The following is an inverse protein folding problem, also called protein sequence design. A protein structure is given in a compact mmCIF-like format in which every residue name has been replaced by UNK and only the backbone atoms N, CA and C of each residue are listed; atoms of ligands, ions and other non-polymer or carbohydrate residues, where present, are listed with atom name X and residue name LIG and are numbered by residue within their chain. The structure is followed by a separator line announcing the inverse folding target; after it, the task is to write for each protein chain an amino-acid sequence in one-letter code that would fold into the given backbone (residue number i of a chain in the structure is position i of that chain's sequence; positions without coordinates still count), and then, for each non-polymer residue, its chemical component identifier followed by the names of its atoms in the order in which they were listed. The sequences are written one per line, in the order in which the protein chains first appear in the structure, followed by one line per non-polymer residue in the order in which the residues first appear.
data_IF_066691480692
#
_entry.id   IF_066691480692
#
_cell.length_a   1.000
_cell.length_b   1.000
_cell.length_c   1.000
_cell.angle_alpha   90.00
_cell.angle_beta   90.00
_cell.angle_gamma   90.00
#
_symmetry.space_group_name_H-M   'P 1'
#
loop_
_entity.id
_entity.type
_entity.pdbx_description
1 polymer ?
#
# COMPACT_ATOMS: atom_id res chain seq x y z
N UNK A 1 15.79 31.45 6.40
CA UNK A 1 17.22 30.38 6.45
C UNK A 1 17.02 29.21 7.35
N UNK A 2 16.43 28.10 6.91
CA UNK A 2 16.64 27.06 7.97
C UNK A 2 16.12 25.39 7.42
N UNK A 3 16.92 25.38 6.41
CA UNK A 3 16.88 23.59 6.02
C UNK A 3 16.66 22.95 6.75
N UNK A 4 15.37 22.03 6.70
CA UNK A 4 15.15 21.28 6.93
C UNK A 4 15.55 19.99 6.58
N UNK A 5 16.98 19.30 7.02
CA UNK A 5 17.83 18.43 6.44
C UNK A 5 17.03 17.26 6.24
N UNK A 6 16.52 16.50 5.34
CA UNK A 6 16.05 15.21 5.51
C UNK A 6 17.18 14.34 5.85
N UNK A 7 16.87 13.36 6.60
CA UNK A 7 17.64 12.45 7.23
C UNK A 7 18.50 11.79 6.75
N UNK A 8 19.32 12.30 6.77
CA UNK A 8 21.08 11.95 6.40
C UNK A 8 21.15 10.09 6.72
N UNK A 9 20.12 9.48 7.45
CA UNK A 9 20.64 7.96 7.71
C UNK A 9 19.55 6.48 7.74
N UNK A 10 18.65 6.93 6.48
CA UNK A 10 18.50 5.62 6.02
C UNK A 10 19.14 5.20 5.04
N UNK A 11 20.09 4.51 5.42
CA UNK A 11 21.11 3.33 4.76
C UNK A 11 20.05 2.16 4.51
N UNK A 12 20.54 1.44 3.26
CA UNK A 12 19.74 0.36 2.55
C UNK A 12 19.62 -1.05 4.05
N UNK A 13 19.99 -0.43 4.90
CA UNK A 13 20.01 -1.17 6.43
C UNK A 13 18.88 -0.84 7.42
N UNK A 14 18.47 0.16 7.24
CA UNK A 14 17.55 0.57 8.98
C UNK A 14 15.85 0.05 8.41
N UNK A 15 15.23 -0.48 7.59
CA UNK A 15 14.75 -0.93 7.21
C UNK A 15 15.03 -2.82 7.75
N UNK A 16 15.72 -3.21 7.85
CA UNK A 16 16.21 -5.02 7.74
C UNK A 16 16.86 -5.22 9.39
N UNK A 17 17.57 -4.06 9.75
CA UNK A 17 17.84 -4.60 11.35
C UNK A 17 16.92 -4.78 11.97
N UNK A 18 15.47 -3.82 11.67
CA UNK A 18 14.81 -4.12 13.01
C UNK A 18 13.73 -5.41 13.19
N UNK A 19 13.66 -6.31 11.76
CA UNK A 19 12.89 -7.32 11.65
C UNK A 19 14.02 -8.60 12.20
N UNK A 20 14.71 -8.47 13.00
CA UNK A 20 15.75 -9.71 13.12
C UNK A 20 15.65 -9.85 14.73
N UNK A 21 15.02 -9.26 15.65
CA UNK A 21 15.17 -9.39 17.08
C UNK A 21 14.49 -10.42 18.29
N UNK A 22 12.80 -10.61 17.23
CA UNK A 22 11.92 -10.89 18.17
C UNK A 22 11.46 -12.41 17.91
N UNK A 23 11.19 -13.30 18.82
CA UNK A 23 10.93 -14.71 18.37
C UNK A 23 9.87 -14.76 18.28
N UNK A 24 8.88 -15.51 17.00
CA UNK A 24 6.99 -15.77 17.15
C UNK A 24 6.83 -16.29 18.94
N UNK A 25 6.15 -16.15 19.24
CA UNK A 25 4.72 -16.82 19.87
C UNK A 25 4.08 -17.70 19.38
N UNK A 26 4.08 -18.48 20.01
CA UNK A 26 3.44 -20.45 19.04
C UNK A 26 2.28 -20.07 18.07
N UNK A 27 3.07 -20.71 16.74
CA UNK A 27 2.65 -21.08 15.62
C UNK A 27 1.27 -22.30 16.26
N UNK A 28 0.00 -21.55 15.80
CA UNK A 28 -1.14 -22.49 15.29
C UNK A 28 -1.30 -23.52 14.57
N UNK A 29 -1.80 -24.56 14.35
CA UNK A 29 -2.47 -25.91 13.36
C UNK A 29 -2.63 -25.03 11.90
N UNK A 30 -2.18 -25.84 11.51
CA UNK A 30 -1.78 -26.13 9.74
C UNK A 30 -3.12 -25.71 8.89
N UNK A 31 -4.46 -25.43 9.47
CA UNK A 31 -5.42 -25.70 9.09
C UNK A 31 -6.03 -24.36 7.96
N UNK A 32 -6.24 -24.19 6.85
CA UNK A 32 -6.63 -22.78 6.44
C UNK A 32 -7.47 -22.11 6.74
N UNK A 33 -7.33 -20.91 7.34
CA UNK A 33 -8.05 -19.14 7.48
C UNK A 33 -9.18 -19.53 6.52
N UNK A 34 -10.29 -19.98 6.94
CA UNK A 34 -11.63 -19.44 6.42
C UNK A 34 -12.44 -18.77 6.96
N UNK A 35 -13.41 -17.63 6.47
CA UNK A 35 -14.05 -17.01 7.20
C UNK A 35 -14.03 -16.02 8.38
N UNK A 36 -14.82 -15.13 8.38
CA UNK A 36 -14.94 -14.32 9.91
C UNK A 36 -15.34 -15.00 11.40
N UNK A 37 -14.29 -14.82 12.08
CA UNK A 37 -14.59 -15.34 13.36
C UNK A 37 -16.19 -14.30 14.30
N UNK A 38 -16.99 -15.11 14.13
CA UNK A 38 -18.20 -14.73 15.22
C UNK A 38 -18.03 -14.16 16.12
N UNK A 39 -16.95 -14.66 17.39
CA UNK A 39 -16.38 -13.88 17.85
C UNK A 39 -15.37 -12.49 18.27
N UNK A 40 -15.84 -11.94 16.92
CA UNK A 40 -14.81 -10.48 16.85
C UNK A 40 -16.54 -9.96 15.79
N UNK A 41 -17.13 -10.39 15.49
CA UNK A 41 -17.83 -9.77 14.58
C UNK A 41 -19.27 -10.07 14.67
N UNK A 42 -20.07 -8.74 14.98
CA UNK A 42 -21.74 -9.13 15.21
C UNK A 42 -22.15 -8.95 13.60
N UNK A 43 -21.73 -8.20 12.81
CA UNK A 43 -22.03 -8.85 11.27
C UNK A 43 -20.42 -8.51 10.35
N UNK A 44 -21.36 -8.91 9.09
CA UNK A 44 -20.12 -9.05 7.99
C UNK A 44 -19.99 -7.52 8.11
N UNK A 45 -18.76 -6.75 8.06
CA UNK A 45 -18.58 -5.50 7.61
C UNK A 45 -18.57 -5.47 6.34
N UNK A 46 -18.23 -6.05 5.25
CA UNK A 46 -18.49 -6.28 3.67
C UNK A 46 -20.10 -5.72 3.30
N UNK A 47 -20.58 -5.68 4.18
CA UNK A 47 -22.62 -5.98 3.96
C UNK A 47 -22.51 -3.97 4.09
N UNK A 48 -21.95 -3.41 5.05
CA UNK A 48 -21.54 -2.12 4.84
C UNK A 48 -22.43 -0.98 3.99
N UNK A 49 -23.08 0.09 3.96
CA UNK A 49 -23.10 0.71 3.25
C UNK A 49 -22.99 2.15 3.78
N UNK A 50 -22.59 3.40 3.01
CA UNK A 50 -21.84 4.06 3.58
C UNK A 50 -23.38 4.86 3.20
N UNK A 51 -24.05 5.99 4.39
CA UNK A 51 -24.77 6.98 4.37
C UNK A 51 -24.43 7.83 3.70
N UNK A 52 -25.32 9.35 2.94
CA UNK A 52 -25.13 10.40 2.18
C UNK A 52 -23.94 10.93 2.38
N UNK A 53 -24.07 10.94 3.80
CA UNK A 53 -23.07 12.11 5.06
C UNK A 53 -21.82 11.67 4.99
N UNK A 54 -21.36 10.44 4.82
CA UNK A 54 -20.18 9.25 4.89
C UNK A 54 -19.69 9.45 3.14
N UNK A 55 -20.50 9.22 2.19
CA UNK A 55 -19.97 9.06 0.95
C UNK A 55 -19.67 10.76 0.55
N UNK A 56 -20.49 11.55 0.91
CA UNK A 56 -19.61 13.28 0.70
C UNK A 56 -18.32 13.42 1.37
N UNK A 57 -18.18 13.04 2.41
CA UNK A 57 -17.12 13.15 3.47
C UNK A 57 -15.81 12.64 2.56
N UNK A 58 -16.10 11.05 2.36
CA UNK A 58 -15.02 10.19 1.20
C UNK A 58 -14.66 11.09 0.09
N UNK A 59 -15.64 11.43 -0.67
CA UNK A 59 -15.64 12.12 -1.82
C UNK A 59 -14.67 13.35 -1.83
N UNK A 60 -14.66 14.35 -0.35
CA UNK A 60 -13.09 15.16 -0.27
C UNK A 60 -12.37 14.30 0.13
N UNK A 61 -12.66 13.22 1.00
CA UNK A 61 -10.96 12.85 1.06
C UNK A 61 -10.81 12.32 0.23
N UNK A 62 -11.01 11.69 -0.89
CA UNK A 62 -10.39 11.40 -2.41
C UNK A 62 -10.34 12.70 -2.96
N UNK A 63 -11.35 13.72 -3.10
CA UNK A 63 -10.13 14.84 -4.12
C UNK A 63 -9.14 15.74 -3.45
N UNK A 64 -9.16 15.66 -2.49
CA UNK A 64 -7.64 15.97 -1.79
C UNK A 64 -6.69 14.97 -1.74
N UNK A 65 -6.94 13.88 -1.64
CA UNK A 65 -5.84 13.11 -1.95
C UNK A 65 -5.22 12.93 -2.73
N UNK A 66 -6.43 12.98 -4.27
CA UNK A 66 -6.09 13.00 -5.86
C UNK A 66 -5.03 14.51 -5.71
N UNK A 67 -5.47 15.24 -5.15
CA UNK A 67 -4.39 16.65 -5.60
C UNK A 67 -3.19 16.23 -5.41
N UNK A 68 -2.68 15.72 -3.92
CA UNK A 68 -1.14 15.30 -4.00
C UNK A 68 -0.95 15.07 -5.22
N UNK A 69 -1.35 13.86 -5.52
CA UNK A 69 -0.64 13.38 -7.29
C UNK A 69 -0.74 14.07 -8.68
N UNK A 70 -1.70 14.82 -8.47
CA UNK A 70 -1.84 15.79 -9.03
C UNK A 70 -0.81 17.30 -9.55
N UNK A 71 -0.78 17.59 -8.17
CA UNK A 71 0.24 18.96 -7.84
C UNK A 71 1.76 18.39 -7.74
N UNK A 72 1.90 17.06 -6.80
CA UNK A 72 2.95 16.89 -6.54
C UNK A 72 4.06 15.72 -7.44
N UNK A 73 3.05 15.98 -8.37
CA UNK A 73 4.01 15.23 -10.27
C UNK A 73 4.75 16.07 -10.34
N UNK A 74 6.07 16.04 -10.81
CA UNK A 74 6.82 16.78 -11.90
C UNK A 74 5.83 16.90 -13.15
N UNK A 75 6.25 18.58 -13.51
CA UNK A 75 5.50 18.85 -14.56
C UNK A 75 5.55 18.31 -16.15
N UNK A 76 7.27 17.93 -15.90
CA UNK A 76 7.73 17.33 -17.36
C UNK A 76 8.07 16.29 -17.30
N UNK A 77 7.92 15.59 -16.29
CA UNK A 77 8.39 14.02 -16.22
C UNK A 77 6.78 13.02 -15.83
N UNK A 78 6.31 14.02 -14.67
CA UNK A 78 5.29 12.61 -13.88
C UNK A 78 4.97 12.21 -13.22
N UNK A 79 7.04 11.91 -12.75
CA UNK A 79 7.03 11.41 -11.89
C UNK A 79 6.50 12.00 -10.07
N UNK A 80 6.21 11.37 -9.25
CA UNK A 80 5.28 11.83 -8.20
C UNK A 80 6.38 11.67 -6.87
N UNK A 81 6.97 12.77 -6.37
CA UNK A 81 7.24 12.64 -4.82
C UNK A 81 6.62 11.95 -4.14
N UNK A 82 8.12 11.40 -3.52
CA UNK A 82 7.38 10.69 -2.14
C UNK A 82 6.83 10.89 -1.11
N UNK A 83 7.43 12.56 -0.81
CA UNK A 83 6.49 13.50 0.57
C UNK A 83 6.66 14.79 -0.13
N UNK A 84 5.61 15.61 0.04
CA UNK A 84 5.30 17.09 0.04
C UNK A 84 4.58 17.33 1.07
N UNK A 85 4.86 19.16 0.99
CA UNK A 85 4.62 19.51 2.56
C UNK A 85 2.44 19.01 2.31
N UNK A 86 2.39 19.09 3.52
CA UNK A 86 0.64 18.63 3.62
C UNK A 86 -0.55 19.89 3.10
N UNK A 87 0.25 21.37 3.51
CA UNK A 87 -0.61 22.73 3.24
C UNK A 87 0.25 22.56 1.50
N UNK A 88 0.41 22.23 0.54
CA UNK A 88 1.11 22.59 -0.78
C UNK A 88 2.41 22.94 -0.65
N UNK A 89 2.61 23.01 -1.60
CA UNK A 89 4.02 23.52 -2.10
C UNK A 89 5.19 23.02 -3.02
N UNK A 90 6.01 23.49 -3.51
CA UNK A 90 6.81 22.95 -5.03
C UNK A 90 7.37 21.84 -4.47
N UNK A 91 7.43 21.06 -5.40
CA UNK A 91 8.13 19.18 -5.81
C UNK A 91 9.28 19.13 -5.05
N UNK A 92 10.10 18.22 -4.27
CA UNK A 92 11.66 18.35 -3.65
C UNK A 92 12.14 18.04 -4.75
N UNK A 93 11.91 16.99 -5.33
CA UNK A 93 12.57 16.32 -6.41
C UNK A 93 13.25 15.24 -6.46
N UNK A 94 12.23 14.22 -5.12
CA UNK A 94 12.97 13.12 -4.68
C UNK A 94 11.59 12.03 -5.18
N UNK A 95 11.26 11.97 -5.87
CA UNK A 95 10.47 10.58 -6.41
C UNK A 95 10.19 9.28 -6.03
N UNK A 96 9.18 9.14 -5.63
CA UNK A 96 9.07 7.14 -4.85
C UNK A 96 8.72 7.06 -6.35
N UNK A 97 8.92 5.79 -6.93
CA UNK A 97 7.83 4.88 -7.76
C UNK A 97 7.13 4.19 -7.65
N UNK A 98 6.91 3.96 -6.31
CA UNK A 98 5.80 3.33 -5.52
C UNK A 98 4.28 4.07 -5.10
N UNK A 99 5.20 5.64 -5.39
CA UNK A 99 3.99 6.77 -5.07
C UNK A 99 3.72 7.03 -6.54
N UNK A 100 4.06 6.99 -7.77
CA UNK A 100 4.26 7.24 -8.69
C UNK A 100 3.17 6.15 -9.58
N UNK A 101 3.21 4.99 -8.94
CA UNK A 101 2.85 3.89 -9.38
C UNK A 101 1.20 4.03 -8.67
N UNK A 102 0.52 4.38 -7.45
CA UNK A 102 -0.59 4.89 -7.10
C UNK A 102 -1.04 6.43 -7.77
N UNK A 103 -0.30 7.53 -8.40
CA UNK A 103 -0.77 8.23 -8.81
C UNK A 103 -1.22 7.93 -9.97
N UNK A 104 -0.79 6.69 -10.46
CA UNK A 104 -1.06 6.58 -11.82
C UNK A 104 -2.58 5.94 -11.82
N UNK A 105 -3.02 5.24 -11.01
CA UNK A 105 -4.35 4.50 -10.48
C UNK A 105 -5.36 5.82 -9.99
N UNK A 106 -4.43 6.91 -9.24
CA UNK A 106 -5.58 8.03 -8.82
C UNK A 106 -5.83 8.95 -10.35
N UNK A 107 -4.74 9.36 -11.24
CA UNK A 107 -4.99 9.61 -12.29
C UNK A 107 -6.36 9.26 -12.84
N UNK A 108 -6.59 7.85 -12.93
CA UNK A 108 -7.77 6.54 -13.52
C UNK A 108 -8.96 7.10 -12.89
N UNK A 109 -8.85 7.32 -11.27
CA UNK A 109 -10.25 7.82 -10.31
C UNK A 109 -10.70 8.99 -10.65
N UNK A 110 -9.63 9.85 -10.88
CA UNK A 110 -10.02 11.49 -11.68
C UNK A 110 -10.74 11.63 -12.66
N UNK A 111 -10.31 10.78 -14.09
CA UNK A 111 -10.58 11.13 -15.39
C UNK A 111 -11.98 10.52 -14.62
N UNK A 112 -12.61 9.24 -14.53
CA UNK A 112 -13.63 8.65 -14.08
C UNK A 112 -14.74 9.18 -12.91
N UNK A 113 -14.02 10.02 -11.97
CA UNK A 113 -15.01 11.12 -11.17
C UNK A 113 -14.68 12.37 -12.12
N UNK A 114 -14.85 12.93 -12.96
CA UNK A 114 -14.49 14.23 -13.67
C UNK A 114 -13.54 15.41 -12.74
N UNK A 115 -12.79 14.66 -12.11
CA UNK A 115 -12.04 15.88 -11.32
C UNK A 115 -11.34 16.27 -11.86
N UNK A 116 -10.79 15.73 -13.23
CA UNK A 116 -10.06 16.66 -14.10
C UNK A 116 -10.51 16.06 -15.66
N UNK A 117 -10.19 17.11 -16.42
CA UNK A 117 -10.55 17.15 -18.20
C UNK A 117 -9.77 15.71 -18.74
N UNK A 118 -10.54 14.66 -19.15
CA UNK A 118 -9.88 13.87 -19.60
C UNK A 118 -8.58 13.72 -20.48
N UNK A 119 -8.61 14.62 -21.11
CA UNK A 119 -7.56 14.79 -22.38
C UNK A 119 -6.09 14.79 -21.45
N UNK A 120 -6.34 15.75 -20.16
CA UNK A 120 -5.15 16.29 -19.50
C UNK A 120 -4.78 15.32 -18.80
N UNK A 121 -5.51 14.44 -18.15
CA UNK A 121 -4.98 12.85 -17.54
C UNK A 121 -4.60 12.48 -18.65
N UNK A 122 -5.23 11.98 -19.77
CA UNK A 122 -4.58 11.25 -20.73
C UNK A 122 -2.68 11.45 -20.77
N UNK A 123 -2.76 12.40 -21.01
CA UNK A 123 -1.62 13.39 -21.72
C UNK A 123 -0.94 12.98 -20.74
N UNK A 124 -0.95 13.25 -18.81
CA UNK A 124 -0.02 13.49 -18.15
C UNK A 124 0.28 11.13 -17.68
N UNK A 125 -0.74 10.49 -17.97
CA UNK A 125 -0.33 9.15 -18.10
C UNK A 125 0.84 8.63 -19.29
N UNK A 126 0.90 9.10 -20.35
CA UNK A 126 1.55 9.07 -21.38
C UNK A 126 2.70 10.11 -20.93
N UNK A 127 3.23 11.22 -20.53
CA UNK A 127 4.06 11.73 -19.97
C UNK A 127 4.44 10.58 -18.72
N UNK A 128 4.06 10.52 -17.88
CA UNK A 128 4.64 9.34 -16.55
C UNK A 128 5.52 8.05 -16.86
N UNK A 129 4.46 7.24 -17.91
CA UNK A 129 4.67 6.24 -18.47
C UNK A 129 5.47 5.69 -19.60
N UNK A 130 5.73 7.13 -19.74
CA UNK A 130 6.93 7.30 -21.40
C UNK A 130 8.21 7.95 -20.57
N UNK A 131 8.07 8.94 -19.71
CA UNK A 131 9.12 9.20 -18.84
C UNK A 131 10.05 7.79 -18.11
N UNK A 132 9.16 6.85 -17.54
CA UNK A 132 9.28 5.91 -16.73
C UNK A 132 9.99 4.62 -17.94
N UNK A 133 9.62 4.66 -18.86
CA UNK A 133 9.98 3.52 -19.65
C UNK A 133 11.55 4.04 -20.11
N UNK A 134 11.89 5.23 -20.33
CA UNK A 134 13.13 5.77 -21.32
C UNK A 134 14.21 6.42 -20.23
N UNK A 135 13.66 7.01 -19.43
CA UNK A 135 14.57 7.60 -18.54
C UNK A 135 15.12 7.21 -17.39
N UNK A 136 13.81 6.70 -16.38
CA UNK A 136 14.17 6.61 -15.47
C UNK A 136 14.94 4.78 -15.13
N UNK A 137 16.06 5.45 -14.05
CA UNK A 137 16.89 4.42 -13.98
C UNK A 137 16.45 2.89 -13.46
N UNK A 138 17.05 1.65 -14.12
CA UNK A 138 16.30 0.44 -13.89
C UNK A 138 17.25 -1.09 -13.98
N UNK A 139 17.50 -1.75 -13.40
CA UNK A 139 18.22 -3.16 -13.60
C UNK A 139 17.14 -4.36 -14.09
N UNK A 140 17.35 -4.62 -15.20
CA UNK A 140 16.93 -5.84 -15.29
C UNK A 140 15.12 -5.77 -15.29
N UNK A 141 14.66 -4.48 -16.08
CA UNK A 141 13.32 -3.91 -15.66
C UNK A 141 12.67 -3.07 -14.38
N UNK A 142 13.47 -4.05 -13.09
CA UNK A 142 13.12 -3.18 -11.93
C UNK A 142 13.70 -1.73 -12.04
N UNK A 143 12.53 -1.37 -11.11
CA UNK A 143 12.97 0.27 -10.75
C UNK A 143 13.78 0.28 -9.30
N UNK A 144 14.27 1.42 -9.41
CA UNK A 144 15.17 1.70 -8.38
C UNK A 144 13.96 2.47 -7.18
N UNK A 145 14.08 2.30 -5.77
CA UNK A 145 12.80 2.67 -5.13
C UNK A 145 12.42 4.14 -5.27
N UNK A 146 13.90 4.94 -4.66
CA UNK A 146 13.78 6.58 -4.95
C UNK A 146 14.83 6.95 -6.63
N UNK A 147 14.18 8.04 -7.10
CA UNK A 147 14.33 8.56 -8.27
C UNK A 147 14.36 10.00 -8.53
N UNK A 148 15.43 10.99 -9.14
CA UNK A 148 15.18 12.38 -9.07
C UNK A 148 14.05 12.51 -10.05
N UNK A 149 12.63 13.34 -9.92
CA UNK A 149 11.35 13.25 -10.36
C UNK A 149 12.07 14.34 -12.06
N UNK A 150 13.30 14.77 -11.89
CA UNK A 150 13.77 15.73 -13.26
C UNK A 150 14.21 14.63 -14.12
N UNK A 151 15.37 14.04 -13.62
CA UNK A 151 16.27 13.11 -14.37
C UNK A 151 15.74 11.58 -14.40
N UNK A 152 15.15 11.20 -13.35
CA UNK A 152 15.13 9.48 -13.53
C UNK A 152 16.52 8.70 -12.86
N UNK A 153 17.07 9.61 -12.53
CA UNK A 153 18.21 8.88 -11.53
C UNK A 153 18.75 8.37 -10.79
N UNK A 154 19.01 7.81 -9.88
CA UNK A 154 18.87 7.20 -8.63
C UNK A 154 19.40 8.03 -7.75
N UNK A 155 18.11 8.12 -6.74
CA UNK A 155 18.43 8.81 -5.76
C UNK A 155 18.67 7.91 -3.77
N UNK A 156 19.49 8.91 -3.11
CA UNK A 156 19.50 8.06 -1.80
C UNK A 156 20.40 7.08 -1.61
N UNK A 157 20.88 6.86 -2.52
CA UNK A 157 21.20 5.42 -2.51
C UNK A 157 20.50 4.36 -2.41
N UNK A 158 19.22 4.35 -3.10
CA UNK A 158 17.91 3.28 -2.66
C UNK A 158 18.87 2.17 -3.64
N UNK A 159 17.73 0.66 -3.34
CA UNK A 159 18.16 -0.30 -3.83
C UNK A 159 16.96 -0.14 -5.46
N UNK A 160 17.39 -0.87 -6.54
CA UNK A 160 16.17 -1.35 -6.87
C UNK A 160 15.73 -2.35 -6.35
N UNK A 161 14.16 -2.19 -6.51
CA UNK A 161 13.35 -2.76 -5.27
C UNK A 161 12.30 -3.41 -5.98
N UNK A 162 11.93 -4.81 -6.31
CA UNK A 162 10.79 -5.55 -6.59
C UNK A 162 9.21 -5.04 -6.14
N UNK A 163 9.21 -4.52 -4.74
CA UNK A 163 8.07 -4.21 -4.35
C UNK A 163 7.39 -3.25 -5.09
N UNK A 164 8.29 -1.91 -4.91
CA UNK A 164 7.95 -0.66 -5.56
C UNK A 164 7.60 -0.66 -7.04
N UNK A 165 8.55 -1.47 -8.03
CA UNK A 165 8.40 -1.89 -9.13
C UNK A 165 6.88 -2.47 -9.10
N UNK A 166 6.65 -3.38 -8.52
CA UNK A 166 5.26 -4.41 -8.75
C UNK A 166 4.14 -2.98 -8.02
N UNK A 167 4.21 -1.98 -6.96
CA UNK A 167 3.37 -1.08 -6.91
C UNK A 167 3.37 -0.43 -8.29
N UNK A 168 4.39 0.15 -8.55
CA UNK A 168 4.35 0.88 -10.25
C UNK A 168 3.37 0.07 -11.53
N UNK A 169 3.97 -1.19 -11.45
CA UNK A 169 3.50 -1.49 -12.38
C UNK A 169 1.66 -2.12 -12.38
N UNK A 170 1.30 -2.31 -11.10
CA UNK A 170 0.19 -2.30 -10.90
C UNK A 170 -0.40 -0.69 -11.34
N UNK A 171 -0.10 0.21 -10.69
CA UNK A 171 -0.78 1.50 -11.32
C UNK A 171 -0.62 2.05 -12.89
N UNK A 172 0.31 1.60 -13.71
CA UNK A 172 0.72 1.31 -14.87
C UNK A 172 -0.73 0.80 -15.45
N UNK A 173 -0.97 -0.97 -15.50
CA UNK A 173 -1.48 -1.55 -15.79
C UNK A 173 -3.15 -1.53 -15.72
N UNK A 174 -3.51 -0.36 -14.12
CA UNK A 174 -4.19 0.08 -14.14
C UNK A 174 -5.32 1.01 -15.51
N UNK A 175 -3.76 2.03 -15.45
CA UNK A 175 -4.40 2.84 -17.11
C UNK A 175 -3.97 1.85 -17.95
N UNK A 176 -3.78 1.01 -18.36
CA UNK A 176 -3.74 0.27 -19.52
C UNK A 176 -4.68 -0.50 -20.04
N UNK A 177 -5.84 -0.89 -18.64
CA UNK A 177 -7.00 -1.49 -18.98
C UNK A 177 -8.27 -0.30 -18.72
N UNK A 178 -7.88 1.01 -17.99
CA UNK A 178 -8.80 1.89 -18.09
C UNK A 178 -9.30 2.62 -19.53
N UNK A 179 -7.65 2.87 -19.64
CA UNK A 179 -7.94 3.94 -21.29
C UNK A 179 -7.68 3.33 -22.16
N UNK A 180 -9.23 3.88 -23.39
CA UNK A 180 -8.93 3.24 -24.62
C UNK A 180 -8.24 3.90 -25.18
N UNK A 181 -6.79 3.79 -24.94
CA UNK A 181 -6.02 4.73 -25.92
C UNK A 181 -4.17 3.84 -26.48
N UNK A 182 -4.18 3.03 -27.38
CA UNK A 182 -3.33 2.71 -27.84
C UNK A 182 -1.46 2.78 -27.36
N UNK A 183 -1.63 4.04 -27.88
CA UNK A 183 -0.06 4.68 -26.48
C UNK A 183 0.14 4.09 -25.24
N UNK A 184 -0.82 4.92 -24.56
CA UNK A 184 -0.65 4.26 -22.84
C UNK A 184 -0.81 2.77 -23.06
N UNK A 185 -1.90 1.65 -23.41
CA UNK A 185 -1.33 0.15 -23.44
C UNK A 185 0.02 -0.56 -24.11
N UNK A 186 0.69 0.29 -24.82
CA UNK A 186 1.62 -0.11 -25.35
C UNK A 186 2.67 0.41 -24.37
N UNK A 187 2.93 1.48 -24.04
CA UNK A 187 3.80 1.94 -22.51
C UNK A 187 3.57 0.96 -21.46
N UNK A 188 2.31 0.85 -21.15
CA UNK A 188 2.24 0.03 -19.73
C UNK A 188 2.78 -1.90 -20.17
N UNK A 189 2.57 -1.50 -21.41
CA UNK A 189 2.59 -3.43 -21.37
C UNK A 189 4.23 -3.57 -21.44
N UNK A 190 4.69 -2.44 -22.22
CA UNK A 190 6.30 -3.09 -22.32
C UNK A 190 7.27 -2.52 -21.30
N UNK A 191 6.63 -2.38 -20.56
CA UNK A 191 6.96 -1.17 -18.72
C UNK A 191 6.97 -2.82 -18.23
N UNK A 192 5.83 -3.36 -17.98
CA UNK A 192 5.70 -4.70 -17.59
C UNK A 192 6.50 -5.75 -18.06
N UNK A 193 6.43 -6.20 -19.38
CA UNK A 193 7.08 -7.05 -20.26
C UNK A 193 8.42 -7.13 -20.09
N UNK A 194 9.17 -6.06 -19.66
CA UNK A 194 11.09 -6.02 -19.90
C UNK A 194 11.42 -6.37 -18.41
N UNK A 195 10.23 -6.57 -16.99
CA UNK A 195 10.88 -6.94 -15.77
C UNK A 195 11.15 -8.57 -15.97
N UNK A 196 12.24 -8.55 -15.63
CA UNK A 196 13.14 -10.43 -15.84
C UNK A 196 12.88 -10.84 -14.19
N UNK A 197 12.19 -10.98 -13.91
CA UNK A 197 10.96 -11.77 -12.66
C UNK A 197 12.20 -12.72 -12.09
N UNK A 198 12.66 -13.41 -12.71
CA UNK A 198 13.67 -14.64 -12.73
C UNK A 198 14.94 -14.34 -12.13
N UNK A 199 15.63 -12.83 -12.65
CA UNK A 199 16.68 -12.57 -11.76
C UNK A 199 16.49 -11.92 -10.49
N UNK A 200 15.76 -11.54 -10.05
CA UNK A 200 15.58 -11.01 -9.01
C UNK A 200 15.46 -12.23 -7.71
N UNK A 201 15.28 -13.41 -8.41
CA UNK A 201 15.08 -14.62 -7.27
C UNK A 201 16.40 -14.99 -7.10
N UNK A 202 17.64 -14.34 -7.80
CA UNK A 202 19.23 -14.71 -7.78
C UNK A 202 19.24 -16.01 -7.04
N UNK A 203 18.59 -17.19 -7.64
CA UNK A 203 19.19 -18.75 -7.27
C UNK A 203 18.24 -19.48 -6.11
N UNK A 204 17.30 -18.16 -5.29
CA UNK A 204 16.48 -18.10 -4.27
C UNK A 204 15.54 -19.05 -4.70
N UNK A 205 14.73 -19.51 -3.83
CA UNK A 205 12.87 -19.81 -4.12
C UNK A 205 12.19 -18.56 -3.39
N UNK A 206 12.48 -17.41 -3.15
CA UNK A 206 11.76 -15.98 -2.80
C UNK A 206 12.59 -15.14 -3.35
N UNK A 207 11.90 -14.04 -3.65
CA UNK A 207 12.36 -12.65 -4.11
C UNK A 207 13.14 -12.32 -3.66
N UNK A 208 14.62 -12.06 -4.06
CA UNK A 208 15.28 -10.84 -2.69
C UNK A 208 14.55 -9.27 -2.85
N UNK A 209 14.75 -8.75 -1.45
CA UNK A 209 14.30 -8.14 -1.09
C UNK A 209 14.54 -6.66 -2.21
N UNK A 210 15.75 -6.26 -2.63
CA UNK A 210 16.06 -5.32 -3.64
C UNK A 210 17.82 -5.58 -4.04
N UNK A 211 18.39 -5.07 -4.74
CA UNK A 211 19.69 -4.94 -5.48
C UNK A 211 20.25 -3.40 -5.32
N UNK A 212 21.52 -3.81 -5.16
CA UNK A 212 22.39 -2.49 -5.33
C UNK A 212 23.82 -2.41 -5.61
N UNK A 213 24.16 -1.62 -6.85
CA UNK A 213 25.30 -1.72 -7.18
C UNK A 213 26.96 -1.96 -6.46
N UNK A 214 26.50 -0.98 -5.59
CA UNK A 214 27.51 -1.40 -4.71
C UNK A 214 27.98 -2.73 -3.92
N UNK A 215 26.54 -3.38 -3.67
CA UNK A 215 26.84 -4.98 -2.71
C UNK A 215 26.49 -6.04 -3.85
N UNK A 216 25.13 -5.36 -4.27
CA UNK A 216 24.58 -6.69 -5.36
C UNK A 216 23.06 -6.96 -4.42
N UNK A 217 22.85 -8.42 -4.38
CA UNK A 217 21.90 -8.53 -3.84
C UNK A 217 21.59 -8.05 -2.65
N UNK A 218 20.89 -7.86 -2.06
CA UNK A 218 20.06 -7.57 -0.74
C UNK A 218 19.91 -8.97 0.09
N UNK A 219 20.42 -9.12 1.20
CA UNK A 219 20.50 -11.08 1.82
C UNK A 219 19.11 -11.49 2.70
N UNK A 220 18.24 -9.61 2.83
CA UNK A 220 16.72 -10.83 3.33
C UNK A 220 15.88 -10.86 1.85
N UNK A 221 15.07 -11.73 2.24
CA UNK A 221 13.89 -11.93 0.67
C UNK A 221 12.27 -11.90 1.32
N UNK A 222 11.96 -11.73 0.38
CA UNK A 222 10.41 -11.38 0.31
C UNK A 222 9.59 -12.97 0.49
N UNK A 223 9.82 -13.59 1.92
CA UNK A 223 9.66 -14.71 2.10
C UNK A 223 8.80 -15.29 3.24
N UNK A 224 7.83 -13.70 3.99
CA UNK A 224 7.41 -13.95 4.46
C UNK A 224 6.00 -12.92 4.52
N UNK A 225 4.98 -13.21 4.65
CA UNK A 225 3.23 -12.46 4.52
C UNK A 225 3.52 -10.84 4.88
N UNK A 226 3.14 -10.42 3.64
CA UNK A 226 3.26 -8.79 4.04
C UNK A 226 2.49 -8.46 2.68
N UNK A 227 2.46 -6.95 2.26
CA UNK A 227 2.28 -6.48 1.31
C UNK A 227 3.12 -7.40 -0.33
N UNK A 228 3.83 -8.48 -0.32
CA UNK A 228 4.20 -8.88 -1.02
C UNK A 228 3.35 -9.73 -2.26
N UNK A 229 2.06 -9.90 -2.07
CA UNK A 229 1.09 -10.83 -2.53
C UNK A 229 0.63 -10.18 -4.21
N UNK A 230 0.95 -8.50 -4.19
CA UNK A 230 1.00 -8.43 -6.07
C UNK A 230 2.07 -8.31 -6.66
N UNK A 231 3.12 -8.41 -6.28
CA UNK A 231 4.23 -8.31 -7.04
C UNK A 231 4.70 -10.19 -7.39
N UNK A 232 4.13 -10.69 -6.39
CA UNK A 232 4.41 -12.28 -7.00
C UNK A 232 3.68 -12.95 -8.08
N UNK A 233 1.96 -12.05 -7.76
CA UNK A 233 0.83 -12.46 -8.70
C UNK A 233 1.39 -11.95 -9.92
N UNK A 234 1.63 -10.86 -10.04
CA UNK A 234 2.51 -9.98 -11.56
C UNK A 234 3.78 -11.38 -11.86
N UNK A 235 4.68 -11.19 -11.09
CA UNK A 235 5.61 -12.11 -11.82
C UNK A 235 5.16 -13.30 -11.93
N UNK A 236 4.11 -14.10 -11.69
CA UNK A 236 3.85 -15.66 -11.93
C UNK A 236 2.76 -15.40 -13.40
N UNK A 237 2.50 -14.41 -13.50
CA UNK A 237 1.82 -14.19 -14.85
C UNK A 237 2.53 -13.25 -15.95
N UNK A 238 3.90 -13.07 -15.98
CA UNK A 238 4.44 -12.61 -16.53
C UNK A 238 4.71 -13.29 -18.19
N UNK A 239 4.73 -12.86 -19.32
CA UNK A 239 4.65 -13.97 -20.73
C UNK A 239 6.21 -13.78 -21.04
N UNK A 240 7.30 -12.68 -20.49
CA UNK A 240 8.91 -13.06 -20.57
C UNK A 240 9.44 -13.43 -20.08
N UNK A 241 9.56 -13.60 -18.31
CA UNK A 241 10.56 -13.81 -17.72
C UNK A 241 8.91 -14.56 -16.42
N UNK A 242 8.41 -15.19 -16.56
CA UNK A 242 7.01 -15.75 -15.58
C UNK A 242 7.82 -16.75 -14.51
N UNK A 243 7.96 -16.34 -13.09
CA UNK A 243 8.07 -16.94 -11.75
C UNK A 243 7.25 -18.30 -11.89
N UNK A 244 8.16 -19.32 -11.13
CA UNK A 244 7.80 -20.55 -11.64
C UNK A 244 7.02 -20.53 -10.35
N UNK A 245 5.58 -21.35 -10.96
CA UNK A 245 4.40 -21.56 -10.12
C UNK A 245 4.52 -21.62 -8.70
N UNK A 246 5.75 -22.36 -8.39
CA UNK A 246 5.46 -23.20 -7.25
C UNK A 246 6.62 -22.17 -5.93
N UNK A 247 6.61 -20.68 -6.31
CA UNK A 247 7.30 -19.82 -5.93
C UNK A 247 6.25 -19.02 -4.99
N UNK A 248 5.02 -19.53 -5.16
CA UNK A 248 3.80 -18.54 -4.03
C UNK A 248 3.72 -19.39 -3.22
N UNK A 249 4.00 -20.87 -3.09
CA UNK A 249 4.16 -21.76 -1.50
C UNK A 249 5.42 -21.23 -0.63
N UNK A 250 6.66 -20.96 -1.43
CA UNK A 250 7.74 -20.56 -0.90
C UNK A 250 7.89 -19.44 0.60
N UNK A 251 7.19 -18.31 0.16
CA UNK A 251 6.78 -18.10 1.37
C UNK A 251 5.83 -18.11 2.43
N UNK A 252 6.13 -17.61 3.95
CA UNK A 252 5.49 -18.31 4.76
C UNK A 252 4.58 -17.40 5.36
N UNK A 253 3.57 -18.33 5.88
CA UNK A 253 2.53 -17.57 6.45
C UNK A 253 2.11 -17.50 8.14
N UNK A 254 2.69 -16.79 8.68
CA UNK A 254 2.93 -17.01 10.03
C UNK A 254 1.57 -16.91 10.58
N UNK A 255 1.32 -17.70 11.61
CA UNK A 255 0.04 -17.78 12.55
C UNK A 255 0.30 -16.94 13.98
N UNK A 256 -0.78 -16.41 14.17
CA UNK A 256 -1.03 -15.74 15.40
C UNK A 256 -2.42 -15.77 16.28
N UNK A 257 -2.02 -15.70 17.58
CA UNK A 257 -3.52 -15.31 18.29
C UNK A 257 -3.08 -14.72 18.75
N UNK A 258 -4.23 -13.83 18.89
CA UNK A 258 -4.99 -12.92 19.55
C UNK A 258 -6.24 -13.05 20.28
N UNK A 259 -6.59 -13.14 21.54
CA UNK A 259 -8.08 -13.22 22.19
C UNK A 259 -8.97 -14.43 21.39
N UNK A 260 -7.47 -16.00 21.33
CA UNK A 260 -8.63 -17.04 20.90
C UNK A 260 -8.60 -16.92 19.35
N UNK A 261 -8.38 -15.73 18.32
CA UNK A 261 -8.56 -15.86 17.27
C UNK A 261 -7.12 -16.31 16.50
N UNK A 262 -7.01 -17.05 15.83
CA UNK A 262 -5.82 -16.89 14.82
C UNK A 262 -6.13 -16.90 13.81
N UNK A 263 -5.06 -15.76 13.37
CA UNK A 263 -4.78 -15.14 11.71
C UNK A 263 -3.44 -15.07 11.14
N UNK A 264 -3.44 -15.01 10.07
CA UNK A 264 -2.21 -14.42 9.35
C UNK A 264 -1.83 -12.96 10.01
N UNK A 265 -0.66 -13.44 10.10
CA UNK A 265 0.19 -12.05 10.78
C UNK A 265 1.23 -11.48 9.42
N UNK A 266 1.80 -10.24 9.80
CA UNK A 266 2.93 -9.28 9.25
C UNK A 266 3.93 -9.47 10.29
N UNK A 267 5.17 -9.10 9.98
CA UNK A 267 6.26 -8.84 10.69
C UNK A 267 6.01 -7.17 10.76
N UNK A 268 5.24 -6.59 9.94
CA UNK A 268 5.53 -5.28 9.35
C UNK A 268 3.83 -4.73 10.23
N UNK A 269 3.82 -3.59 9.93
CA UNK A 269 2.57 -2.62 10.70
C UNK A 269 1.67 -2.79 9.30
N UNK A 270 0.44 -2.53 9.57
CA UNK A 270 -1.41 -2.56 9.40
C UNK A 270 -1.37 -2.73 7.73
N UNK A 271 -0.25 -1.85 7.06
CA UNK A 271 -0.14 -1.75 5.53
C UNK A 271 0.26 -2.99 5.05
N UNK A 272 1.11 -3.85 5.80
CA UNK A 272 0.84 -5.64 4.66
C UNK A 272 -0.17 -5.51 4.31
N UNK A 273 -1.55 -5.69 5.59
CA UNK A 273 -2.73 -5.90 5.23
C UNK A 273 -3.00 -5.67 4.31
N UNK A 274 -2.73 -4.24 3.57
CA UNK A 274 -3.71 -3.40 2.92
C UNK A 274 -2.95 -3.55 1.54
N UNK A 275 -1.88 -2.75 0.68
CA UNK A 275 -1.28 -2.70 -0.27
C UNK A 275 -1.87 -3.37 -1.46
N UNK A 276 -1.47 -5.17 -1.31
CA UNK A 276 -1.61 -6.00 -2.42
C UNK A 276 -3.45 -5.86 -2.80
N UNK A 277 -4.18 -5.34 -1.75
CA UNK A 277 -5.79 -5.53 -1.05
C UNK A 277 -6.19 -4.31 -2.33
N UNK A 278 -5.20 -3.00 -2.70
CA UNK A 278 -5.96 -2.23 -3.31
C UNK A 278 -5.84 -1.96 -4.85
N UNK A 279 -5.58 -3.06 -5.60
CA UNK A 279 -5.59 -3.36 -6.76
C UNK A 279 -5.88 -4.98 -7.00
N UNK A 280 -5.79 -6.00 -6.35
CA UNK A 280 -5.92 -7.78 -6.57
C UNK A 280 -7.52 -7.67 -5.49
N UNK A 281 -8.71 -7.92 -6.10
CA UNK A 281 -9.81 -8.16 -5.12
C UNK A 281 -9.64 -9.71 -4.29
N UNK A 282 -9.36 -9.99 -3.44
CA UNK A 282 -8.98 -11.57 -2.99
C UNK A 282 -11.01 -11.61 -2.10
N UNK A 283 -11.57 -10.60 -2.46
CA UNK A 283 -13.56 -11.12 -2.11
C UNK A 283 -13.52 -12.24 -2.33
N UNK A 284 -14.10 -13.52 -1.43
CA UNK A 284 -14.92 -14.46 -1.82
C UNK A 284 -13.15 -15.42 -2.54
N UNK A 285 -12.66 -15.49 -2.46
CA UNK A 285 -11.42 -16.57 -2.69
C UNK A 285 -10.62 -16.55 -1.50
N UNK A 286 -9.94 -18.18 -1.83
CA UNK A 286 -8.65 -18.30 -1.12
C UNK A 286 -7.75 -19.34 -2.25
N UNK A 287 -6.48 -19.46 -1.19
CA UNK A 287 -5.65 -20.36 -2.13
C UNK A 287 -5.67 -21.50 0.02
N UNK A 288 -5.02 -22.20 -0.69
CA UNK A 288 -4.61 -23.30 0.09
C UNK A 288 -4.54 -22.55 1.28
N UNK A 289 -3.89 -22.11 1.99
CA UNK A 289 -3.26 -20.95 3.04
C UNK A 289 -4.17 -20.57 3.89
N UNK A 290 -5.56 -19.63 3.10
CA UNK A 290 -6.09 -18.49 3.86
C UNK A 290 -6.99 -18.13 2.60
N UNK A 291 -8.24 -17.52 2.93
CA UNK A 291 -8.74 -16.43 2.74
C UNK A 291 -8.20 -14.65 2.98
N UNK A 292 -7.59 -14.11 2.31
CA UNK A 292 -6.70 -13.25 2.81
C UNK A 292 -7.33 -11.71 2.91
N UNK A 293 -8.66 -12.01 2.07
CA UNK A 293 -10.12 -10.84 2.50
C UNK A 293 -9.99 -10.95 3.90
N UNK A 294 -10.42 -11.78 4.39
CA UNK A 294 -11.27 -12.41 5.18
C UNK A 294 -10.16 -12.58 6.23
N UNK A 295 -9.04 -12.62 5.89
CA UNK A 295 -7.80 -12.57 7.24
C UNK A 295 -7.13 -11.10 7.50
N UNK A 296 -7.50 -9.90 6.73
CA UNK A 296 -7.12 -8.75 6.65
C UNK A 296 -8.54 -7.73 7.40
N UNK A 297 -9.59 -8.48 7.25
CA UNK A 297 -10.39 -8.01 8.23
C UNK A 297 -10.50 -8.58 9.62
N UNK A 298 -9.83 -9.49 9.69
CA UNK A 298 -9.57 -9.76 11.16
C UNK A 298 -8.56 -9.07 11.40
N UNK A 299 -6.97 -9.09 10.58
CA UNK A 299 -6.27 -8.37 11.42
C UNK A 299 -6.42 -6.82 11.78
N UNK A 300 -7.44 -6.23 10.97
CA UNK A 300 -7.41 -4.89 11.24
C UNK A 300 -8.34 -4.54 12.56
N UNK A 301 -8.76 -5.45 12.79
CA UNK A 301 -10.25 -5.51 13.73
C UNK A 301 -9.06 -5.70 15.11
N UNK A 302 -8.25 -6.79 15.06
CA UNK A 302 -7.42 -6.78 15.86
C UNK A 302 -5.96 -6.11 16.20
N UNK A 303 -6.26 -5.32 15.26
CA UNK A 303 -5.04 -3.84 15.48
C UNK A 303 -5.97 -2.43 16.24
N UNK A 304 -6.50 -2.63 15.75
CA UNK A 304 -8.42 -1.59 16.75
C UNK A 304 -7.88 -2.09 17.91
N UNK A 305 -8.57 -3.63 18.57
CA UNK A 305 -8.52 -3.77 19.79
C UNK A 305 -7.48 -3.57 20.39
N UNK A 306 -6.36 -3.94 20.08
CA UNK A 306 -4.80 -3.73 20.61
C UNK A 306 -4.47 -2.31 20.64
N UNK A 307 -5.07 -1.22 19.95
CA UNK A 307 -4.73 0.10 20.47
C UNK A 307 -5.84 0.65 21.61
N UNK A 308 -6.84 0.05 21.06
CA UNK A 308 -7.78 0.03 23.09
C UNK A 308 -7.72 -0.47 24.33
N UNK A 309 -6.70 -1.86 23.69
CA UNK A 309 -5.65 -2.34 25.23
C UNK A 309 -4.66 -1.46 25.51
N UNK A 310 -4.27 -0.63 25.17
CA UNK A 310 -2.72 0.20 25.41
C UNK A 310 -3.71 1.64 26.15
N UNK A 311 -5.07 2.26 26.04
CA UNK A 311 -5.62 3.31 26.13
C UNK A 311 -5.09 3.67 27.69
N UNK A 312 -4.48 2.77 28.38
CA UNK A 312 -3.71 3.05 29.67
C UNK A 312 -2.72 4.00 29.72
N UNK A 313 -2.00 3.94 28.58
CA UNK A 313 -0.64 4.45 28.18
C UNK A 313 -0.85 5.49 27.02
N UNK A 314 -1.76 5.22 26.45
CA UNK A 314 -1.90 6.27 25.57
C UNK A 314 -3.85 6.25 25.56
N UNK A 315 -4.25 7.46 26.26
CA UNK A 315 -5.70 7.63 26.51
C UNK A 315 -5.90 8.25 25.18
N UNK A 316 -5.52 8.76 24.27
CA UNK A 316 -5.86 9.04 23.10
C UNK A 316 -6.61 7.83 22.30
N UNK A 317 -6.22 6.83 22.46
CA UNK A 317 -6.84 5.27 22.01
C UNK A 317 -8.16 5.03 22.36
N UNK A 318 -9.11 5.44 21.27
CA UNK A 318 -10.27 4.90 21.69
C UNK A 318 -10.86 4.61 20.39
N UNK A 319 -12.63 4.47 21.09
CA UNK A 319 -13.58 3.68 19.80
C UNK A 319 -13.22 4.49 18.76
N UNK A 320 -13.41 5.26 18.23
CA UNK A 320 -13.05 6.53 16.83
C UNK A 320 -11.60 7.17 16.81
N UNK A 321 -10.60 6.96 17.47
CA UNK A 321 -9.35 7.13 17.31
C UNK A 321 -8.44 6.00 17.85
N UNK A 322 -7.69 5.48 16.49
CA UNK A 322 -6.88 4.46 16.61
C UNK A 322 -6.45 4.05 15.21
N UNK A 323 -5.12 3.40 15.36
CA UNK A 323 -4.80 3.34 13.92
C UNK A 323 -3.41 3.16 14.27
N UNK A 324 -2.50 3.09 13.67
CA UNK A 324 -0.96 3.01 13.21
C UNK A 324 0.01 2.07 12.41
N UNK A 325 0.12 2.52 11.25
CA UNK A 325 1.18 2.45 10.46
C UNK A 325 2.90 2.76 9.94
N UNK A 326 3.51 2.42 9.28
CA UNK A 326 4.50 3.11 8.63
C UNK A 326 4.55 4.67 8.49
N UNK A 327 4.89 5.14 9.27
CA UNK A 327 4.99 6.80 9.35
C UNK A 327 6.00 7.87 9.52
N UNK A 328 5.84 8.66 9.46
CA UNK A 328 6.71 10.01 10.21
C UNK A 328 5.91 10.03 11.69
N UNK A 329 7.65 10.49 11.87
CA UNK A 329 7.45 10.91 13.32
C UNK A 329 7.75 12.15 13.91
N UNK A 330 7.84 12.31 14.57
CA UNK A 330 8.89 13.33 15.80
C UNK A 330 10.41 13.25 15.30
N UNK A 331 10.57 11.81 15.21
CA UNK A 331 11.99 11.64 15.29
C UNK A 331 12.32 10.81 14.27
N UNK A 332 11.70 11.13 13.08
CA UNK A 332 11.84 10.78 11.45
C UNK A 332 10.46 9.50 11.05
N UNK A 333 10.78 8.77 10.06
CA UNK A 333 10.19 7.64 9.57
C UNK A 333 10.30 6.81 10.52
N UNK A 334 8.94 6.14 10.97
CA UNK A 334 9.21 4.92 12.01
C UNK A 334 8.48 3.82 11.19
N UNK A 335 8.91 2.54 11.13
CA UNK A 335 8.17 1.49 11.36
C UNK A 335 7.55 1.02 12.91
N UNK A 336 6.02 1.30 12.85
CA UNK A 336 6.08 1.49 14.33
C UNK A 336 5.31 -0.58 14.29
N UNK A 337 4.99 -0.63 15.62
CA UNK A 337 5.06 -1.92 16.11
C UNK A 337 3.61 -2.02 16.12
N UNK A 338 3.22 -3.45 16.44
CA UNK A 338 1.53 -3.49 16.14
C UNK A 338 1.51 -5.20 16.27
N UNK A 339 0.27 -5.63 16.42
CA UNK A 339 0.20 -7.53 16.85
C UNK A 339 0.23 -7.69 15.21
N UNK A 340 1.03 -8.57 15.37
CA UNK A 340 1.53 -9.58 16.44
C UNK A 340 2.77 -9.22 16.95
N UNK A 341 3.20 -8.17 16.19
CA UNK A 341 5.12 -8.08 16.85
C UNK A 341 4.70 -7.03 17.33
N UNK A 342 5.35 -6.57 19.17
CA UNK A 342 5.28 -5.56 19.93
C UNK A 342 6.42 -4.73 19.18
N UNK A 343 6.54 -3.83 18.16
CA UNK A 343 8.04 -2.65 18.00
C UNK A 343 7.65 -1.26 19.01
N UNK A 344 8.05 -0.31 18.20
CA UNK A 344 8.22 0.66 18.60
C UNK A 344 6.79 1.99 18.97
N UNK A 345 6.46 2.19 19.78
CA UNK A 345 5.22 2.88 19.60
C UNK A 345 4.98 4.05 20.94
N UNK A 346 4.85 5.35 20.48
CA UNK A 346 4.61 6.36 21.47
C UNK A 346 3.24 7.08 21.71
N UNK A 347 1.78 6.14 21.08
CA UNK A 347 0.56 6.83 21.00
C UNK A 347 0.68 7.92 19.77
N UNK A 348 1.23 7.81 18.89
CA UNK A 348 0.72 8.71 17.28
C UNK A 348 -0.88 7.68 16.89
N UNK A 349 -1.14 8.52 16.38
CA UNK A 349 -2.13 7.95 15.15
C UNK A 349 -2.06 8.23 13.77
N UNK A 350 -2.11 7.51 12.93
CA UNK A 350 -1.71 7.56 11.55
C UNK A 350 -2.63 7.30 10.63
N UNK A 351 -3.54 8.41 9.91
CA UNK A 351 -5.29 8.40 9.35
C UNK A 351 -5.20 7.21 8.25
N UNK A 352 -3.68 6.88 7.20
CA UNK A 352 -3.82 5.95 6.34
C UNK A 352 -3.86 4.46 6.89
N UNK A 353 -3.67 4.26 8.33
CA UNK A 353 -4.25 3.14 8.76
C UNK A 353 -5.59 2.87 8.83
N UNK A 354 -6.41 3.80 9.33
CA UNK A 354 -8.01 3.79 9.12
C UNK A 354 -7.95 3.74 7.38
N UNK A 355 -8.03 4.46 6.42
CA UNK A 355 -7.93 5.00 5.44
C UNK A 355 -7.92 3.79 4.39
N UNK A 356 -6.63 3.04 4.48
CA UNK A 356 -6.38 1.71 3.98
C UNK A 356 -7.36 0.90 4.17
N UNK A 357 -7.84 0.77 4.98
CA UNK A 357 -8.92 -0.36 5.86
C UNK A 357 -10.32 -0.08 5.58
N UNK A 358 -10.11 0.93 5.20
CA UNK A 358 -12.09 1.05 4.79
C UNK A 358 -12.53 0.10 4.13
N UNK A 359 -12.04 -0.78 2.91
CA UNK A 359 -12.71 -1.88 2.70
C UNK A 359 -12.67 -3.28 3.11
N UNK A 360 -12.43 -3.05 4.52
CA UNK A 360 -12.12 -4.10 5.73
C UNK A 360 -13.26 -4.04 7.08
N UNK A 361 -12.79 -2.79 7.64
CA UNK A 361 -14.11 -2.29 8.54
C UNK A 361 -14.77 -0.98 8.01
N UNK A 362 -15.75 -0.42 7.12
CA UNK A 362 -15.75 0.36 6.51
C UNK A 362 -16.20 1.39 8.08
N UNK A 363 -17.30 0.90 8.89
CA UNK A 363 -18.23 1.90 9.70
C UNK A 363 -17.17 1.97 10.92
N UNK A 364 -16.35 1.18 11.10
CA UNK A 364 -15.02 1.77 11.79
C UNK A 364 -14.10 2.95 11.23
N UNK A 365 -13.16 2.51 10.44
CA UNK A 365 -12.50 3.73 10.01
C UNK A 365 -13.55 4.74 9.31
N UNK A 366 -14.08 4.60 8.80
CA UNK A 366 -15.03 5.81 8.43
C UNK A 366 -15.24 7.14 9.30
N UNK A 367 -15.58 6.70 10.63
CA UNK A 367 -15.46 7.27 12.30
C UNK A 367 -13.98 7.57 12.81
N UNK A 368 -12.91 7.05 12.59
CA UNK A 368 -11.82 7.22 12.81
C UNK A 368 -11.44 8.55 11.85
N UNK A 369 -11.40 8.66 10.51
CA UNK A 369 -11.34 9.32 9.80
C UNK A 369 -12.32 10.76 10.06
N UNK A 370 -13.72 10.95 10.10
CA UNK A 370 -14.31 11.88 10.97
C UNK A 370 -13.85 13.01 12.17
N UNK A 371 -13.61 11.54 12.99
CA UNK A 371 -13.19 12.10 14.19
C UNK A 371 -12.07 12.93 14.13
N UNK A 372 -11.15 12.48 13.53
CA UNK A 372 -9.87 13.19 13.14
C UNK A 372 -9.85 14.73 12.41
N UNK A 373 -10.80 14.50 11.16
CA UNK A 373 -11.37 15.84 10.84
C UNK A 373 -11.88 16.54 11.69
N UNK A 374 -13.26 16.59 12.60
CA UNK A 374 -13.35 17.11 13.72
C UNK A 374 -12.81 17.47 14.93
N UNK A 375 -11.90 16.92 15.48
CA UNK A 375 -11.30 17.02 16.96
C UNK A 375 -9.39 18.00 16.26
N UNK A 376 -9.50 17.54 15.45
CA UNK A 376 -7.69 18.16 14.89
C UNK A 376 -7.88 18.80 13.81
N UNK A 377 -9.05 19.08 13.26
CA UNK A 377 -9.33 20.33 12.35
C UNK A 377 -7.73 20.53 11.65
N UNK A 378 -7.69 21.93 11.30
CA UNK A 378 -6.76 22.51 10.50
C UNK A 378 -5.37 21.56 11.21
N UNK A 379 -4.91 21.28 12.24
CA UNK A 379 -3.35 20.43 12.53
C UNK A 379 -3.61 19.63 11.92
N UNK A 380 -4.65 18.46 11.76
CA UNK A 380 -4.58 16.77 10.92
C UNK A 380 -5.71 16.90 9.36
N UNK A 381 -6.18 18.23 9.28
CA UNK A 381 -6.87 17.97 7.76
C UNK A 381 -6.00 19.42 7.09
N UNK A 382 -5.34 18.87 6.31
CA UNK A 382 -4.49 20.30 5.18
C UNK A 382 -5.67 20.03 4.05
N UNK A 383 -4.27 20.41 3.01
CA UNK A 383 -4.81 21.08 1.50
C UNK A 383 -4.84 19.48 0.93
N UNK A 384 -4.35 18.73 0.90
CA UNK A 384 -4.06 17.04 0.69
C UNK A 384 -4.97 16.13 1.00
N UNK A 385 -5.35 16.38 2.00
CA UNK A 385 -6.54 15.81 2.95
C UNK A 385 -5.61 15.36 4.43
N UNK A 386 -5.74 14.21 4.88
CA UNK A 386 -4.84 14.21 6.21
C UNK A 386 -3.69 14.35 6.24
N UNK A 387 -2.77 14.54 6.99
CA UNK A 387 -1.00 14.60 7.62
C UNK A 387 -1.10 13.55 7.66
N UNK A 388 0.23 12.87 7.37
CA UNK A 388 0.89 11.58 7.52
C UNK A 388 0.40 10.72 9.04
N UNK A 389 0.95 11.73 9.74
CA UNK A 389 0.99 11.30 10.98
C UNK A 389 0.66 12.46 12.06
N UNK A 390 0.23 11.88 13.22
CA UNK A 390 0.37 13.30 14.72
C UNK A 390 0.14 12.60 16.13
N UNK A 391 1.01 13.25 16.80
CA UNK A 391 0.72 12.58 18.12
C UNK A 391 -0.15 13.44 19.24
N UNK A 392 -1.51 12.85 19.85
CA UNK A 392 -2.28 13.87 20.54
C UNK A 392 -1.39 14.15 21.75
N UNK A 393 -0.39 13.46 22.65
CA UNK A 393 0.15 13.24 23.71
C UNK A 393 1.19 14.68 23.50
N UNK A 394 2.02 14.50 22.96
CA UNK A 394 3.26 15.42 22.41
C UNK A 394 2.30 16.78 21.70
N UNK A 395 1.59 16.72 20.87
CA UNK A 395 0.56 17.65 19.98
C UNK A 395 1.84 17.81 18.89
N UNK A 396 2.70 17.02 18.61
CA UNK A 396 3.41 17.33 17.38
C UNK A 396 2.62 16.72 15.99
N UNK A 397 2.59 16.96 14.90
CA UNK A 397 2.04 17.03 13.63
C UNK A 397 3.08 16.31 12.79
N UNK A 398 3.09 15.79 11.64
CA UNK A 398 3.60 15.95 9.87
C UNK A 398 3.68 16.91 9.73
N UNK A 399 4.60 17.70 8.98
CA UNK A 399 4.34 18.61 7.89
C UNK A 399 3.91 18.17 6.62
N UNK A 400 4.62 16.76 6.45
CA UNK A 400 4.10 16.05 4.92
C UNK A 400 2.92 15.22 4.75
N UNK A 401 2.38 15.25 3.79
CA UNK A 401 1.65 13.78 3.21
C UNK A 401 2.81 13.20 2.52
N UNK A 402 2.53 11.42 2.60
CA UNK A 402 3.26 10.83 2.23
C UNK A 402 2.73 10.21 0.84
N UNK A 403 2.83 9.94 -0.29
CA UNK A 403 2.68 9.62 -1.77
C UNK A 403 1.91 8.22 -1.26
N UNK A 404 2.56 7.02 -0.75
CA UNK A 404 2.07 6.13 -0.83
C UNK A 404 0.72 5.71 0.38
N UNK A 405 0.93 6.58 1.33
CA UNK A 405 -0.13 6.44 2.81
C UNK A 405 -1.53 7.66 2.04
N UNK A 406 -1.50 8.80 1.22
CA UNK A 406 -2.03 9.08 0.46
C UNK A 406 -2.98 8.12 -0.41
N UNK A 407 -1.99 7.68 -1.24
CA UNK A 407 -2.45 6.60 -2.27
C UNK A 407 -3.17 5.58 -1.78
N UNK A 408 -2.83 4.82 -0.66
CA UNK A 408 -3.25 3.77 0.22
C UNK A 408 -4.75 4.13 0.80
N UNK A 409 -5.22 5.58 1.10
CA UNK A 409 -6.40 6.34 1.16
C UNK A 409 -7.21 6.49 0.46
N UNK A 410 -6.77 6.97 -0.60
CA UNK A 410 -7.18 7.34 -1.87
C UNK A 410 -8.37 6.02 -2.52
N UNK A 411 -7.21 4.51 -2.63
CA UNK A 411 -7.95 3.46 -3.90
C UNK A 411 -8.65 2.64 -2.92
N UNK A 412 -8.19 3.04 -1.29
CA UNK A 412 -9.51 1.97 -0.64
C UNK A 412 -10.59 2.28 -0.48
N UNK A 413 -10.78 3.95 -0.48
CA UNK A 413 -11.77 4.59 -0.33
C UNK A 413 -12.43 4.43 -1.79
N UNK A 414 -11.90 4.50 -2.70
CA UNK A 414 -12.42 4.39 -4.11
C UNK A 414 -13.02 2.44 -4.04
N UNK A 415 -12.42 2.04 -3.39
CA UNK A 415 -12.78 0.67 -3.75
C UNK A 415 -13.79 -0.08 -2.56
N UNK A 416 -13.31 0.35 -1.77
CA UNK A 416 -15.32 0.48 -0.43
C UNK A 416 -16.03 0.95 -1.11
N UNK A 417 -16.15 2.23 -1.90
CA UNK A 417 -17.53 2.67 -2.13
C UNK A 417 -17.78 1.99 -3.83
N UNK A 418 -17.09 1.66 -4.86
CA UNK A 418 -17.64 1.23 -5.77
C UNK A 418 -16.89 0.16 -6.12
N UNK A 419 -15.99 -0.27 -5.88
CA UNK A 419 -15.04 -1.46 -6.26
C UNK A 419 -14.13 -0.96 -7.77
N UNK A 420 -14.36 0.08 -8.26
CA UNK A 420 -13.43 0.76 -9.26
C UNK A 420 -12.03 -0.10 -9.57
N UNK A 421 -11.47 0.24 -8.55
CA UNK A 421 -9.82 -0.30 -9.28
C UNK A 421 -10.07 -1.43 -9.43
N UNK A 422 -10.68 -2.64 -8.38
CA UNK A 422 -10.65 -3.53 -8.61
C UNK A 422 -11.03 -4.37 -10.02
N UNK A 423 -12.50 -3.46 -10.20
CA UNK A 423 -12.92 -3.41 -11.52
C UNK A 423 -12.20 -3.40 -12.45
N UNK A 424 -11.31 -2.73 -12.79
CA UNK A 424 -10.39 -1.93 -13.81
C UNK A 424 -9.28 -2.48 -13.70
N UNK A 425 -8.75 -3.03 -12.49
CA UNK A 425 -7.14 -3.44 -12.65
C UNK A 425 -7.39 -5.45 -13.29
N UNK A 426 -9.25 -5.79 -12.82
CA UNK A 426 -9.38 -7.18 -13.25
C UNK A 426 -9.10 -7.40 -14.42
N UNK A 427 -9.47 -6.73 -15.36
CA UNK A 427 -10.14 -6.57 -17.32
C UNK A 427 -8.31 -7.20 -17.62
N UNK A 428 -7.08 -7.02 -16.66
CA UNK A 428 -5.70 -7.55 -17.17
C UNK A 428 -5.58 -8.82 -17.25
N UNK A 429 -5.41 -9.54 -18.07
CA UNK A 429 -5.50 -10.54 -18.24
C UNK A 429 -4.43 -11.71 -17.53
N UNK A 430 -3.35 -11.16 -17.31
CA UNK A 430 -2.19 -11.18 -15.74
C UNK A 430 -2.89 -11.31 -14.56
N UNK A 431 -3.90 -10.61 -14.36
CA UNK A 431 -4.53 -10.55 -12.82
C UNK A 431 -5.18 -11.94 -13.27
N UNK A 432 -6.09 -12.52 -14.01
CA UNK A 432 -6.82 -13.86 -13.69
C UNK A 432 -5.68 -14.94 -13.91
N UNK A 433 -4.64 -14.72 -14.60
CA UNK A 433 -3.36 -15.95 -14.53
C UNK A 433 -2.59 -15.87 -13.32
N UNK A 434 -2.33 -14.67 -12.84
CA UNK A 434 -1.70 -14.64 -11.62
C UNK A 434 -2.38 -15.83 -10.68
N UNK A 435 -3.46 -15.21 -10.66
CA UNK A 435 -4.52 -16.19 -9.64
C UNK A 435 -5.00 -17.49 -9.94
N UNK A 436 -4.97 -17.66 -11.07
CA UNK A 436 -5.22 -19.55 -11.53
C UNK A 436 -3.42 -19.70 -10.83
N UNK A 437 -2.48 -19.33 -11.26
CA UNK A 437 -0.97 -20.02 -10.77
C UNK A 437 -0.67 -20.10 -9.24
N UNK A 438 -1.66 -19.30 -8.61
CA UNK A 438 -0.88 -19.09 -7.13
C UNK A 438 -1.67 -19.73 -6.73
N UNK A 439 -2.89 -20.80 -7.55
CA UNK A 439 -3.89 -21.69 -7.03
C UNK A 439 -5.43 -21.10 -5.97
N UNK A 440 -5.82 -19.91 -6.24
CA UNK A 440 -7.11 -19.34 -5.66
C UNK A 440 -8.31 -20.15 -6.52
N UNK A 441 -8.94 -19.79 -5.32
CA UNK A 441 -10.68 -20.69 -5.72
C UNK A 441 -11.56 -20.13 -4.87
N UNK A 442 -12.83 -20.23 -5.34
CA UNK A 442 -14.17 -20.08 -4.91
C UNK A 442 -14.42 -20.37 -3.54
N UNK A 443 -14.46 -19.20 -2.34
CA UNK A 443 -14.57 -19.77 -1.28
C UNK A 443 -16.38 -20.99 -1.39
N UNK A 444 -16.14 -21.73 -0.32
CA UNK A 444 -17.30 -22.92 -0.16
C UNK A 444 -18.42 -21.81 0.36
N UNK A 445 -19.74 -22.20 -0.78
CA UNK A 445 -21.18 -21.24 -0.39
C UNK A 445 -21.44 -22.31 1.47
N UNK A 446 -21.67 -20.97 2.33
CA UNK A 446 -22.45 -21.37 3.25
C UNK A 446 -23.33 -22.57 3.33
N UNK A 447 -23.12 -23.43 3.93
CA UNK A 447 -24.23 -24.60 4.19
C UNK A 447 -25.02 -23.96 4.36
N UNK A 448 -26.57 -23.51 3.84
CA UNK A 448 -27.60 -23.53 3.88
C UNK A 448 -28.66 -23.94 4.84
#
# INVERSE_FOLDING_TARGET
MLGASLPANLGPHGWFDLVQEQEPRKTAPREAITGLPAKLFGFDPSLYRFTEDEEFFLDEVQQRSFLYFWEQANPKTGQIEDRGLADGGAPRNASSVAATGFGLTALCIAAHRGWEEDAAVRERVKLTLGFALKNVQQQHGFLYHFVSGETGQRLLNSEVSPIDTGLFLCGALTCRAYFDDKEIQGLATELYDRVEWTWIMHGGQALSMGWVPEQGFLKPRWDTYSELMMMYLLGLASKTHPLPATVWNEWQRPRFEFNEVVYVGAHAPLFAHQFSHAWFNFRGIHDKQADYFANSIVATKIHKLWCLELADRFPDYVEDLWGITASDSEHGYEIWGGPPMMGRIDGSIVPCAAGGSLVFLPKECIRVLQNIREKFGKRAWKKYGFVDAFNPLTGWVSLDALGINTGITLLMAENARTGFVWEQFAKNPEVAKGMELAGFLPNPKPER
#
